data_IF_080955266183
#
_entry.id   IF_080955266183
#
_cell.length_a   1.000
_cell.length_b   1.000
_cell.length_c   1.000
_cell.angle_alpha   90.00
_cell.angle_beta   90.00
_cell.angle_gamma   90.00
#
_symmetry.space_group_name_H-M   'P 1'
#
loop_
_entity.id
_entity.type
_entity.pdbx_description
1 polymer ?
#
# COMPACT_ATOMS: atom_id res chain seq x y z
N UNK A 1 -2.76 39.60 14.16
CA UNK A 1 -3.46 40.04 13.78
C UNK A 1 -3.62 39.49 12.16
N UNK A 2 -3.04 40.42 11.68
CA UNK A 2 -2.59 40.49 9.99
C UNK A 2 -1.95 39.71 9.29
N UNK A 3 -0.60 39.26 10.12
CA UNK A 3 0.24 38.17 9.86
C UNK A 3 -0.18 36.77 9.80
N UNK A 4 -1.32 36.02 10.98
CA UNK A 4 -1.98 34.84 11.00
C UNK A 4 -2.68 35.18 9.68
N UNK A 5 -3.68 35.75 9.55
CA UNK A 5 -4.29 35.79 8.40
C UNK A 5 -3.40 35.28 6.82
N UNK A 6 -2.40 36.19 6.96
CA UNK A 6 -1.73 35.83 5.94
C UNK A 6 -1.22 34.47 5.57
N UNK A 7 -0.80 34.11 7.20
CA UNK A 7 -0.30 32.42 6.87
C UNK A 7 -1.71 32.01 6.68
N UNK A 8 -2.53 31.73 7.15
CA UNK A 8 -4.06 31.25 6.41
C UNK A 8 -4.73 31.26 5.56
N UNK A 9 -4.18 32.68 4.51
CA UNK A 9 -4.37 32.37 3.16
C UNK A 9 -3.58 31.73 2.50
N UNK A 10 -2.08 31.82 2.81
CA UNK A 10 -0.64 31.27 2.17
C UNK A 10 -0.95 29.61 2.64
N UNK A 11 -1.66 29.26 3.13
CA UNK A 11 -1.63 27.71 3.44
C UNK A 11 -3.16 27.66 2.93
N UNK A 12 -4.41 28.01 3.09
CA UNK A 12 -5.87 27.66 2.08
C UNK A 12 -4.72 27.97 0.31
N UNK A 13 -3.64 28.61 0.40
CA UNK A 13 -3.53 28.92 -1.52
C UNK A 13 -3.12 27.61 -1.96
N UNK A 14 -2.00 26.83 -0.93
CA UNK A 14 -1.24 26.30 -1.14
C UNK A 14 -2.25 24.50 -1.11
N UNK A 15 -2.91 24.62 0.09
CA UNK A 15 -4.15 23.26 0.25
C UNK A 15 -4.10 22.64 -1.12
N UNK A 16 -4.70 22.90 -2.02
CA UNK A 16 -5.12 22.15 -3.17
C UNK A 16 -3.65 21.84 -3.87
N UNK A 17 -2.59 22.28 -4.09
CA UNK A 17 -1.23 21.32 -4.52
C UNK A 17 -1.21 20.49 -3.39
N UNK A 18 -0.80 20.57 -2.19
CA UNK A 18 -0.93 19.51 -0.92
C UNK A 18 -1.80 18.60 -1.45
N UNK A 19 -3.49 18.63 -1.57
CA UNK A 19 -3.63 17.38 -1.75
C UNK A 19 -4.12 17.09 -3.46
N UNK A 20 -3.07 17.46 -4.24
CA UNK A 20 -2.96 16.58 -5.71
C UNK A 20 -1.76 15.67 -5.75
N UNK A 21 -0.89 16.50 -4.60
CA UNK A 21 0.22 15.95 -4.27
C UNK A 21 0.35 14.70 -3.23
N UNK A 22 -0.39 14.55 -2.04
CA UNK A 22 -0.98 14.03 -1.24
C UNK A 22 -1.78 13.15 -2.16
N UNK A 23 -2.04 12.21 -3.09
CA UNK A 23 -2.57 11.02 -3.64
C UNK A 23 -2.47 10.02 -2.79
N UNK A 24 -3.08 9.96 -1.69
CA UNK A 24 -3.02 8.34 -0.66
C UNK A 24 -3.14 7.11 -1.83
N UNK A 25 -1.95 6.16 -1.49
CA UNK A 25 -1.51 5.21 -2.19
C UNK A 25 -0.60 5.10 -3.51
N UNK A 26 -0.29 6.74 -3.87
CA UNK A 26 0.53 6.62 -5.01
C UNK A 26 1.69 5.86 -4.57
N UNK A 27 2.30 5.50 -3.76
CA UNK A 27 3.42 4.42 -3.62
C UNK A 27 3.13 3.42 -3.84
N UNK A 28 1.55 2.47 -3.54
CA UNK A 28 1.62 1.48 -3.67
C UNK A 28 0.92 0.87 -5.06
N UNK A 29 0.57 2.20 -5.62
CA UNK A 29 0.43 2.11 -7.03
C UNK A 29 1.52 1.62 -7.53
N UNK A 30 2.46 2.95 -7.31
CA UNK A 30 4.01 2.51 -7.87
C UNK A 30 4.59 0.73 -7.42
N UNK A 31 4.58 0.91 -6.25
CA UNK A 31 4.77 -0.69 -6.03
C UNK A 31 4.47 -1.92 -6.43
N UNK A 32 2.68 -1.57 -6.98
CA UNK A 32 2.23 -2.56 -7.92
C UNK A 32 2.66 -2.97 -9.47
N UNK A 33 2.66 -1.06 -9.65
CA UNK A 33 3.77 -1.79 -10.98
C UNK A 33 4.74 -2.15 -10.78
N UNK A 34 5.70 -1.84 -10.35
CA UNK A 34 7.36 -2.32 -10.68
C UNK A 34 6.97 -3.90 -10.05
N UNK A 35 6.02 -4.26 -9.14
CA UNK A 35 6.04 -6.14 -9.03
C UNK A 35 5.91 -6.31 -10.63
N UNK A 36 4.88 -6.64 -11.14
CA UNK A 36 4.98 -6.56 -12.38
C UNK A 36 5.71 -6.40 -13.81
N UNK A 37 6.78 -5.32 -13.40
CA UNK A 37 7.91 -5.31 -14.00
C UNK A 37 9.06 -5.96 -13.96
N UNK A 38 9.18 -6.60 -12.48
CA UNK A 38 10.11 -7.07 -12.29
C UNK A 38 9.55 -8.52 -12.51
N UNK A 39 8.03 -8.99 -12.66
CA UNK A 39 7.82 -10.44 -12.66
C UNK A 39 8.22 -10.48 -14.44
N UNK A 40 7.99 -9.76 -15.17
CA UNK A 40 8.26 -9.84 -16.71
C UNK A 40 10.17 -9.72 -16.69
N UNK A 41 10.51 -9.23 -16.37
CA UNK A 41 12.12 -9.25 -15.92
C UNK A 41 13.28 -10.24 -15.74
N UNK A 42 11.96 -11.22 -14.99
CA UNK A 42 12.26 -12.22 -14.17
C UNK A 42 11.93 -13.60 -14.50
N UNK A 43 11.77 -13.21 -16.19
CA UNK A 43 11.29 -14.83 -16.83
C UNK A 43 9.66 -15.01 -16.50
N UNK A 44 9.16 -14.69 -16.08
CA UNK A 44 7.82 -14.79 -14.85
C UNK A 44 6.83 -13.94 -16.02
N UNK A 45 6.79 -13.46 -16.97
CA UNK A 45 5.64 -13.00 -17.98
C UNK A 45 4.53 -13.61 -18.13
N UNK A 46 4.40 -14.35 -18.39
CA UNK A 46 3.01 -15.17 -18.11
C UNK A 46 2.13 -14.72 -16.83
N UNK A 47 2.52 -14.68 -15.39
CA UNK A 47 2.28 -13.34 -14.41
C UNK A 47 1.63 -12.51 -14.43
N UNK A 48 3.08 -11.82 -15.40
CA UNK A 48 2.65 -10.53 -15.38
C UNK A 48 1.37 -10.13 -16.49
N UNK A 49 0.99 -10.65 -17.39
CA UNK A 49 0.39 -10.34 -18.52
C UNK A 49 -0.72 -10.95 -17.99
N UNK A 50 -0.84 -12.15 -17.08
CA UNK A 50 -2.30 -12.21 -16.46
C UNK A 50 -3.00 -11.18 -15.26
N UNK A 51 -1.96 -10.46 -14.76
CA UNK A 51 -2.38 -9.75 -14.01
C UNK A 51 -2.64 -8.16 -14.67
N UNK A 52 -1.71 -7.95 -15.27
CA UNK A 52 -2.07 -6.77 -16.19
C UNK A 52 -3.63 -6.21 -16.37
N UNK A 53 -3.77 -6.52 -17.15
CA UNK A 53 -5.84 -6.44 -17.21
C UNK A 53 -6.42 -5.54 -16.40
N UNK A 54 -5.88 -6.47 -15.00
CA UNK A 54 -6.89 -6.15 -13.93
C UNK A 54 -5.68 -4.83 -12.88
N UNK A 55 -4.61 -3.92 -13.41
CA UNK A 55 -4.39 -3.39 -12.45
C UNK A 55 -5.17 -2.22 -11.74
N UNK A 56 -6.07 -2.07 -12.31
CA UNK A 56 -7.21 -1.08 -11.53
C UNK A 56 -8.10 -1.76 -10.91
N UNK A 57 -8.67 -2.77 -10.50
CA UNK A 57 -8.81 -3.72 -9.53
C UNK A 57 -8.17 -3.40 -8.49
N UNK A 58 -6.66 -4.03 -8.70
CA UNK A 58 -5.67 -4.28 -8.08
C UNK A 58 -5.47 -3.10 -7.01
N UNK A 59 -5.40 -2.07 -7.77
CA UNK A 59 -5.12 -0.62 -6.76
C UNK A 59 -6.50 -0.02 -6.44
N UNK A 60 -7.54 -0.42 -6.47
CA UNK A 60 -9.07 -0.01 -5.70
C UNK A 60 -8.78 -0.93 -4.68
N UNK A 61 -8.46 -2.37 -4.71
CA UNK A 61 -8.30 -3.23 -3.33
C UNK A 61 -6.74 -2.82 -2.58
N UNK A 62 -6.27 -1.82 -2.81
CA UNK A 62 -5.15 -0.93 -2.06
C UNK A 62 -6.05 0.09 -1.86
N UNK A 63 -6.46 1.05 -2.27
CA UNK A 63 -6.94 2.02 -1.66
C UNK A 63 -8.45 1.88 -0.31
N UNK A 64 -8.78 0.86 -0.85
CA UNK A 64 -10.05 0.24 0.11
C UNK A 64 -9.44 -0.23 1.54
N UNK A 65 -8.57 -0.61 1.10
CA UNK A 65 -7.57 -1.31 2.72
C UNK A 65 -7.10 0.11 3.66
N UNK A 66 -6.74 0.94 3.08
CA UNK A 66 -6.53 2.63 3.22
C UNK A 66 -7.22 2.74 3.92
N UNK A 67 -8.50 2.73 3.39
CA UNK A 67 -9.75 3.82 4.00
C UNK A 67 -10.12 3.31 5.54
N UNK A 68 -10.14 4.17 6.12
CA UNK A 68 -11.54 4.28 7.18
C UNK A 68 -10.43 3.41 8.77
N UNK A 69 -10.83 3.20 9.19
CA UNK A 69 -10.63 2.93 10.60
C UNK A 69 -9.72 1.01 10.29
N UNK A 70 -10.14 0.75 8.63
CA UNK A 70 -8.68 -0.53 8.42
C UNK A 70 -7.49 -0.32 8.51
N UNK A 71 -7.29 0.90 8.44
CA UNK A 71 -5.61 1.26 8.86
C UNK A 71 -5.54 1.29 10.20
N UNK A 72 -5.99 0.85 11.52
CA UNK A 72 -5.95 0.93 12.79
C UNK A 72 -5.24 -0.97 12.58
N UNK A 73 -5.30 -1.72 11.59
CA UNK A 73 -5.14 -3.16 11.03
C UNK A 73 -3.67 -3.69 10.71
N UNK A 74 -3.20 -2.26 9.81
CA UNK A 74 -1.99 -2.30 9.60
C UNK A 74 -0.77 -2.68 10.43
N UNK A 75 -0.55 -2.23 11.52
CA UNK A 75 0.07 -2.52 12.52
C UNK A 75 0.65 -3.66 12.72
N UNK A 76 1.68 -3.74 12.87
CA UNK A 76 2.63 -5.27 13.50
C UNK A 76 3.56 -5.07 14.14
N UNK A 77 3.74 -5.46 15.34
CA UNK A 77 5.35 -5.69 16.14
C UNK A 77 5.88 -7.02 16.16
N UNK A 78 7.06 -7.25 15.75
CA UNK A 78 6.87 -8.36 15.86
C UNK A 78 7.75 -9.34 17.04
N UNK A 79 8.12 -8.56 17.86
CA UNK A 79 8.35 -9.25 19.43
C UNK A 79 7.11 -9.34 20.27
N UNK A 80 6.19 -8.80 20.35
CA UNK A 80 4.47 -8.58 20.50
C UNK A 80 3.92 -9.86 20.01
N UNK A 81 3.70 -9.63 18.40
CA UNK A 81 3.12 -10.46 17.82
C UNK A 81 1.89 -9.61 17.75
N UNK A 82 1.29 -8.34 18.10
CA UNK A 82 0.37 -7.51 18.51
C UNK A 82 0.14 -6.37 17.48
N UNK A 83 -1.27 -6.23 16.98
CA UNK A 83 -1.40 -5.04 16.49
C UNK A 83 -1.43 -4.04 17.18
N UNK A 84 -1.86 -2.71 17.00
CA UNK A 84 -1.97 -1.48 17.24
C UNK A 84 -3.29 -1.54 18.64
N UNK A 85 -3.05 -0.97 19.81
CA UNK A 85 -4.56 -1.02 20.91
C UNK A 85 -4.84 -2.65 20.79
N UNK A 86 -4.18 -3.90 20.86
CA UNK A 86 -4.91 -4.83 20.52
C UNK A 86 -5.86 -5.46 19.46
N UNK A 87 -6.07 -4.54 18.67
CA UNK A 87 -6.73 -4.67 17.61
C UNK A 87 -6.17 -5.94 16.38
N UNK A 88 -6.85 -6.62 15.65
CA UNK A 88 -6.37 -7.32 15.09
C UNK A 88 -4.94 -6.57 14.34
N UNK A 89 -3.94 -7.69 13.96
CA UNK A 89 -2.68 -7.33 13.64
C UNK A 89 -2.74 -7.27 11.90
N UNK A 90 -1.38 -6.93 11.45
CA UNK A 90 -1.58 -6.68 9.90
C UNK A 90 -1.42 -8.52 9.58
N UNK A 91 -0.87 -9.26 10.10
CA UNK A 91 -1.15 -10.43 9.16
C UNK A 91 -2.21 -11.32 9.56
N UNK A 92 -2.94 -11.00 10.45
CA UNK A 92 -4.16 -12.24 10.35
C UNK A 92 -5.29 -11.34 9.35
N UNK A 93 -5.35 -9.88 9.69
CA UNK A 93 -6.12 -8.67 8.35
C UNK A 93 -5.41 -9.40 6.83
N UNK A 94 -3.84 -9.39 6.99
CA UNK A 94 -3.70 -9.75 5.39
C UNK A 94 -3.63 -11.10 4.96
N UNK A 95 -3.94 -12.27 5.49
CA UNK A 95 -4.40 -13.58 5.98
C UNK A 95 -6.09 -13.58 5.35
N UNK A 96 -6.85 -12.93 6.22
CA UNK A 96 -8.44 -13.41 5.77
C UNK A 96 -8.28 -12.42 4.32
N UNK A 97 -7.62 -11.52 4.19
CA UNK A 97 -7.48 -10.50 2.66
C UNK A 97 -7.16 -11.69 1.36
N UNK A 98 -5.93 -12.18 1.88
CA UNK A 98 -5.25 -13.49 0.88
C UNK A 98 -6.42 -14.40 0.84
N UNK A 99 -7.45 -14.94 1.85
CA UNK A 99 -8.35 -16.22 1.26
C UNK A 99 -9.80 -15.71 0.94
N UNK A 100 -10.08 -14.41 1.16
CA UNK A 100 -10.72 -13.73 0.50
C UNK A 100 -10.85 -13.78 -1.62
N UNK A 101 -9.28 -13.28 -1.66
CA UNK A 101 -8.80 -13.29 -3.07
C UNK A 101 -9.01 -14.73 -3.45
N UNK A 102 -8.51 -15.47 -2.90
CA UNK A 102 -8.59 -17.25 -3.07
C UNK A 102 -9.99 -17.73 -3.49
N UNK A 103 -10.70 -17.42 -2.80
CA UNK A 103 -12.30 -17.59 -2.78
C UNK A 103 -13.16 -17.06 -4.11
N UNK A 104 -12.88 -16.08 -4.07
CA UNK A 104 -13.00 -15.49 -5.36
C UNK A 104 -12.63 -15.93 -6.72
N UNK A 105 -11.40 -16.16 -6.70
CA UNK A 105 -10.76 -17.15 -7.59
C UNK A 105 -11.34 -18.19 -8.30
N UNK A 106 -11.50 -19.14 -6.80
CA UNK A 106 -12.57 -20.35 -7.34
C UNK A 106 -13.63 -20.32 -7.23
N UNK A 107 -14.41 -18.86 -7.37
CA UNK A 107 -15.69 -18.92 -7.92
C UNK A 107 -15.73 -18.26 -9.46
N UNK A 108 -14.10 -17.77 -9.75
CA UNK A 108 -14.13 -17.02 -11.21
C UNK A 108 -14.81 -15.60 -11.40
N UNK A 109 -14.78 -15.33 -10.10
CA UNK A 109 -15.29 -13.82 -10.39
C UNK A 109 -13.24 -12.87 -10.06
N UNK A 110 -12.89 -12.45 -11.27
CA UNK A 110 -11.36 -12.34 -10.83
C UNK A 110 -11.23 -10.98 -10.65
N UNK A 111 -12.42 -10.17 -11.67
CA UNK A 111 -12.00 -8.35 -10.45
C UNK A 111 -11.80 -8.55 -9.11
N UNK A 112 -13.08 -9.42 -8.66
CA UNK A 112 -13.10 -9.62 -7.06
C UNK A 112 -11.68 -10.06 -6.35
N UNK A 113 -11.54 -11.36 -6.97
CA UNK A 113 -9.95 -11.63 -6.54
C UNK A 113 -8.49 -11.04 -6.36
N UNK A 114 -8.68 -10.49 -7.21
CA UNK A 114 -7.49 -9.66 -8.13
C UNK A 114 -7.69 -8.35 -6.64
N UNK A 115 -9.08 -7.81 -6.43
CA UNK A 115 -9.30 -6.93 -5.32
C UNK A 115 -8.72 -6.62 -4.45
N UNK A 116 -9.29 -8.09 -3.85
CA UNK A 116 -8.89 -8.47 -2.33
C UNK A 116 -7.59 -8.91 -2.45
N UNK A 117 -6.62 -9.43 -3.65
CA UNK A 117 -5.24 -9.33 -3.98
C UNK A 117 -4.42 -8.21 -3.26
N UNK A 118 -4.97 -7.11 -3.96
CA UNK A 118 -4.38 -5.77 -3.92
C UNK A 118 -4.55 -5.20 -2.38
N UNK A 119 -5.72 -5.57 -1.61
CA UNK A 119 -5.76 -5.59 -0.14
C UNK A 119 -4.85 -5.85 0.29
N UNK A 120 -4.56 -7.16 0.18
CA UNK A 120 -3.24 -8.12 1.09
C UNK A 120 -2.04 -7.53 0.82
N UNK A 121 -1.44 -6.79 -0.67
CA UNK A 121 -0.60 -6.60 -1.04
C UNK A 121 -0.51 -5.00 -0.56
N UNK A 122 -1.48 -4.45 -0.15
CA UNK A 122 -0.76 -3.00 0.83
C UNK A 122 -0.71 -3.14 2.04
N UNK A 123 -1.05 -4.13 2.60
CA UNK A 123 -0.51 -4.83 4.24
C UNK A 123 0.75 -5.56 4.19
N UNK A 124 1.65 -5.96 2.92
CA UNK A 124 2.62 -6.22 3.03
C UNK A 124 3.79 -5.00 2.68
N UNK A 125 3.25 -4.17 1.94
CA UNK A 125 3.73 -2.65 1.35
C UNK A 125 4.08 -1.77 2.75
N UNK A 126 2.89 -2.10 3.41
CA UNK A 126 3.35 -1.40 5.11
C UNK A 126 4.18 -1.96 5.83
N UNK A 127 3.78 -3.43 5.80
CA UNK A 127 4.91 -3.98 6.66
C UNK A 127 6.71 -3.94 6.77
N UNK A 128 6.86 -2.92 4.75
CA UNK A 128 8.29 -2.68 4.70
C UNK A 128 8.09 -0.57 5.15
N UNK A 129 7.21 -0.34 5.83
CA UNK A 129 7.30 1.05 6.17
C UNK A 129 7.92 0.50 8.18
N UNK A 130 9.12 1.37 8.31
CA UNK A 130 9.45 1.06 9.77
C UNK A 130 8.36 1.53 10.79
N UNK A 131 7.86 2.26 10.58
CA UNK A 131 6.53 3.22 11.45
C UNK A 131 5.55 1.98 11.75
N UNK A 132 5.18 1.34 10.37
CA UNK A 132 4.20 0.47 10.60
C UNK A 132 4.52 -1.25 11.18
N UNK A 133 5.17 -1.42 11.08
CA UNK A 133 6.48 -2.50 11.73
C UNK A 133 6.66 -2.69 12.97
N UNK A 134 6.87 -0.59 13.38
CA UNK A 134 6.83 -0.74 15.06
C UNK A 134 5.65 -0.22 15.57
N UNK A 135 4.86 -0.21 15.14
CA UNK A 135 3.61 -0.05 15.75
C UNK A 135 3.91 1.44 16.10
N UNK A 136 4.34 2.68 15.44
CA UNK A 136 4.61 4.51 16.31
C UNK A 136 3.62 4.74 14.87
N UNK A 137 2.64 5.78 15.40
CA UNK A 137 2.16 6.41 14.73
C UNK A 137 2.62 7.89 14.57
N UNK A 138 3.33 8.48 15.48
CA UNK A 138 3.36 9.50 15.91
C UNK A 138 4.97 10.33 15.43
N UNK A 139 5.75 9.52 15.08
CA UNK A 139 7.29 10.35 14.71
C UNK A 139 7.48 10.21 13.11
N UNK A 140 7.45 10.98 12.39
CA UNK A 140 7.48 11.16 11.13
C UNK A 140 7.07 10.33 9.82
N UNK A 141 5.83 9.55 10.38
CA UNK A 141 5.10 8.32 9.49
C UNK A 141 5.35 9.31 7.93
N UNK A 142 4.45 10.58 8.31
CA UNK A 142 4.00 11.37 7.12
C UNK A 142 4.97 12.15 6.12
N UNK A 143 6.41 12.09 7.35
CA UNK A 143 7.17 13.09 6.55
C UNK A 143 8.31 11.60 5.70
N UNK A 144 8.32 10.82 6.17
CA UNK A 144 8.61 9.42 5.51
C UNK A 144 7.51 9.25 4.11
N UNK A 145 6.60 8.99 4.16
CA UNK A 145 6.08 8.84 3.07
C UNK A 145 5.86 9.45 2.09
N UNK A 146 6.03 10.80 2.69
CA UNK A 146 5.96 11.74 1.01
C UNK A 146 7.77 11.56 0.49
N UNK A 147 8.53 11.57 1.45
CA UNK A 147 9.74 11.23 1.31
C UNK A 147 10.03 9.99 0.42
N UNK A 148 9.29 8.92 0.36
CA UNK A 148 9.50 7.52 -0.14
C UNK A 148 8.36 7.79 -1.55
N UNK A 149 7.55 8.28 -1.73
CA UNK A 149 6.90 9.23 -3.07
C UNK A 149 7.52 10.10 -3.68
N UNK A 150 8.24 10.98 -3.21
CA UNK A 150 9.08 11.90 -4.34
C UNK A 150 10.26 11.29 -4.59
N UNK A 151 10.85 10.43 -4.38
CA UNK A 151 11.61 9.41 -4.40
C UNK A 151 11.77 8.05 -5.13
N UNK A 152 10.80 7.42 -4.95
CA UNK A 152 10.24 6.26 -5.71
C UNK A 152 10.58 5.84 -7.13
N UNK A 153 10.83 6.84 -8.14
CA UNK A 153 11.87 6.58 -9.52
C UNK A 153 13.36 6.10 -9.09
N UNK A 154 13.54 6.93 -8.22
CA UNK A 154 15.26 7.02 -7.80
C UNK A 154 15.43 5.70 -7.23
N UNK A 155 14.63 4.71 -6.61
CA UNK A 155 15.02 3.46 -6.06
C UNK A 155 13.98 2.34 -6.71
N UNK A 156 13.56 2.74 -7.58
CA UNK A 156 12.54 1.47 -8.59
C UNK A 156 13.48 0.62 -8.72
N UNK A 157 13.06 -1.04 -8.17
CA UNK A 157 13.77 -2.19 -8.23
C UNK A 157 13.16 -2.62 -9.58
N UNK A 158 14.01 -3.17 -10.51
CA UNK A 158 13.32 -3.75 -11.91
C UNK A 158 13.42 -5.19 -12.08
N UNK A 159 13.94 -6.25 -11.49
CA UNK A 159 14.30 -7.47 -11.35
C UNK A 159 14.61 -8.57 -9.64
N UNK A 160 14.81 -9.38 -9.71
CA UNK A 160 15.51 -9.87 -8.93
C UNK A 160 14.57 -9.88 -7.67
N UNK A 161 13.17 -10.21 -7.71
CA UNK A 161 12.32 -10.60 -7.02
C UNK A 161 12.47 -11.94 -5.87
N UNK A 162 12.37 -11.94 -4.99
CA UNK A 162 12.22 -12.90 -4.13
C UNK A 162 10.99 -13.89 -4.53
N UNK A 163 10.94 -15.01 -4.92
CA UNK A 163 10.07 -16.45 -5.14
C UNK A 163 10.21 -17.49 -4.03
N UNK A 164 9.09 -17.96 -3.12
CA UNK A 164 9.04 -19.36 -3.02
C UNK A 164 9.22 -20.40 -4.33
N UNK A 165 9.88 -21.14 -3.75
CA UNK A 165 9.56 -22.29 -4.51
C UNK A 165 8.71 -23.30 -3.96
N UNK A 166 7.68 -23.48 -4.87
CA UNK A 166 6.84 -24.45 -4.80
C UNK A 166 7.04 -25.52 -4.56
#
# INVERSE_FOLDING_TARGET
TSMESCIHMMLAAVSPLQKVLDKPGFTHEFCNRQALVILKNDGLEKYAELLAPFEVDLNLGVYWADKDWKNINHYFEPHTRRGLWNFNNAVDTFEMYYQHSLKYLRQYDIKKSIFYLGAAAHLLQDLCVPHHARAKLLNGHKAYELWAQSRSQDYAVTKDGIYQEG
#
